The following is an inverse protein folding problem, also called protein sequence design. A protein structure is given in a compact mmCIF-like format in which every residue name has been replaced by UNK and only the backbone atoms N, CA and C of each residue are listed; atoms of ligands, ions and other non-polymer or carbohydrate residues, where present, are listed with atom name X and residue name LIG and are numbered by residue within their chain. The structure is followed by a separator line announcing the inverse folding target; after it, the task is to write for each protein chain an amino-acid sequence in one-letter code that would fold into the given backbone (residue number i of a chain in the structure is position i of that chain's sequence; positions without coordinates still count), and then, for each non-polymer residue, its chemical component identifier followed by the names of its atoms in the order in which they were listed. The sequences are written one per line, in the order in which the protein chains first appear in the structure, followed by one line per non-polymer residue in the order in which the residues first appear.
data_IF_466701303544
#
_entry.id   IF_466701303544
#
_cell.length_a   1.000
_cell.length_b   1.000
_cell.length_c   1.000
_cell.angle_alpha   90.00
_cell.angle_beta   90.00
_cell.angle_gamma   90.00
#
_symmetry.space_group_name_H-M   'P 1'
#
loop_
_entity.id
_entity.type
_entity.pdbx_description
1 polymer ?
#
# COMPACT_ATOMS: atom_id res chain seq x y z
N UNK A 1 47.08 -21.57 21.68
CA UNK A 1 48.45 -21.25 20.68
C UNK A 1 47.36 -19.73 19.70
N UNK A 2 47.97 -19.00 20.21
CA UNK A 2 47.80 -17.65 19.35
C UNK A 2 48.27 -17.06 18.41
N UNK A 3 48.16 -16.89 17.61
CA UNK A 3 48.91 -15.60 16.17
C UNK A 3 48.04 -14.26 15.76
N UNK A 4 48.38 -13.59 16.15
CA UNK A 4 47.95 -12.36 15.54
C UNK A 4 49.17 -12.22 13.95
N UNK A 5 48.88 -11.31 12.95
CA UNK A 5 49.82 -11.41 12.17
C UNK A 5 48.38 -10.62 11.23
N UNK A 6 48.24 -9.63 11.14
CA UNK A 6 48.68 -7.95 10.48
C UNK A 6 49.11 -7.52 9.23
N UNK A 7 48.53 -6.77 8.67
CA UNK A 7 48.89 -5.85 7.36
C UNK A 7 47.85 -5.89 6.08
N UNK A 8 47.46 -4.98 5.36
CA UNK A 8 47.94 -2.93 5.47
C UNK A 8 47.00 -2.69 4.68
N UNK A 9 47.31 -1.19 4.74
CA UNK A 9 46.23 0.08 4.26
C UNK A 9 47.63 0.64 3.18
N UNK A 10 46.55 1.20 2.37
CA UNK A 10 47.17 2.14 1.33
C UNK A 10 46.12 2.85 0.92
N UNK A 11 45.70 4.29 1.41
CA UNK A 11 46.04 5.64 0.44
C UNK A 11 45.16 5.87 -0.72
N UNK A 12 44.64 7.01 -1.26
CA UNK A 12 44.40 8.41 -0.77
C UNK A 12 43.84 8.98 -2.35
N UNK A 13 42.93 9.89 -1.67
CA UNK A 13 43.02 10.92 -3.16
C UNK A 13 41.58 11.98 -2.79
N UNK A 14 42.10 12.89 -2.00
CA UNK A 14 40.81 13.99 -2.55
C UNK A 14 41.52 15.50 -3.02
N UNK A 15 40.68 16.01 -3.83
CA UNK A 15 41.71 17.21 -3.67
C UNK A 15 40.14 18.37 -3.57
N UNK A 16 40.71 19.77 -2.67
CA UNK A 16 40.46 20.70 -2.00
C UNK A 16 40.95 21.70 -3.04
N UNK A 17 39.86 22.73 -3.49
CA UNK A 17 40.56 24.07 -3.91
C UNK A 17 38.96 24.93 -3.47
N UNK A 18 38.68 25.30 -2.43
CA UNK A 18 38.89 26.53 -1.88
C UNK A 18 37.70 27.90 -2.31
N UNK A 19 37.40 28.76 -1.32
CA UNK A 19 36.47 30.04 -1.70
C UNK A 19 36.89 31.02 -1.72
N UNK A 20 36.97 32.04 -2.45
CA UNK A 20 36.38 34.11 -2.59
C UNK A 20 35.93 34.17 -4.09
N UNK A 21 35.31 35.42 -3.34
CA UNK A 21 35.84 36.43 -2.33
C UNK A 21 34.35 37.59 -1.90
N UNK A 22 34.79 38.15 -0.91
CA UNK A 22 33.80 39.63 -0.72
C UNK A 22 35.03 40.26 -0.55
N UNK A 23 33.96 41.33 -1.65
CA UNK A 23 34.44 43.04 -1.03
C UNK A 23 33.58 43.85 -2.59
N UNK A 24 33.53 44.70 -2.40
CA UNK A 24 33.60 45.93 -1.32
C UNK A 24 32.44 46.91 -2.16
N UNK A 25 31.66 47.94 -0.84
CA UNK A 25 31.16 49.45 -0.89
C UNK A 25 31.98 49.88 -1.31
N UNK A 26 32.26 51.38 -2.07
CA UNK A 26 32.41 52.40 -2.12
C UNK A 26 33.18 53.07 -3.98
N UNK A 27 31.85 53.99 -3.96
CA UNK A 27 32.55 54.99 -4.26
C UNK A 27 31.49 55.58 -5.69
N UNK A 28 30.62 56.48 -5.82
CA UNK A 28 30.55 58.01 -5.72
C UNK A 28 30.37 58.55 -7.08
N UNK A 29 28.82 58.53 -7.18
CA UNK A 29 28.60 60.29 -7.41
C UNK A 29 29.60 60.88 -9.08
N UNK A 30 28.41 61.35 -9.41
CA UNK A 30 27.66 62.72 -10.16
C UNK A 30 27.14 62.26 -11.52
N UNK A 31 26.13 63.02 -11.77
CA UNK A 31 25.80 63.57 -13.12
C UNK A 31 24.02 63.99 -13.09
N UNK A 32 23.55 64.70 -12.31
CA UNK A 32 22.64 65.17 -12.84
C UNK A 32 22.12 65.88 -14.15
N UNK A 33 20.73 66.29 -14.68
CA UNK A 33 20.54 66.62 -15.97
C UNK A 33 20.49 66.12 -17.24
N UNK A 34 19.22 65.25 -17.62
CA UNK A 34 18.38 66.23 -18.82
C UNK A 34 17.34 65.39 -18.83
N UNK A 35 15.95 65.90 -17.93
CA UNK A 35 14.59 65.40 -18.52
C UNK A 35 14.05 65.89 -19.32
N UNK A 36 13.44 65.73 -20.49
CA UNK A 36 12.12 66.08 -20.88
C UNK A 36 11.02 65.55 -20.49
N UNK A 37 10.58 66.74 -19.85
CA UNK A 37 9.07 66.84 -19.27
C UNK A 37 7.79 66.07 -20.53
N UNK A 38 7.43 65.28 -19.85
CA UNK A 38 6.07 65.25 -20.49
C UNK A 38 4.96 64.98 -19.50
N UNK A 39 3.63 65.24 -19.78
CA UNK A 39 3.06 65.69 -18.69
C UNK A 39 1.82 64.77 -18.41
N UNK A 40 2.47 64.05 -17.09
CA UNK A 40 1.25 62.76 -16.68
C UNK A 40 0.77 63.32 -15.60
N UNK A 41 -0.64 64.88 -16.11
CA UNK A 41 -1.48 64.79 -15.17
C UNK A 41 -2.94 64.42 -15.40
N UNK A 42 -2.51 63.62 -16.26
CA UNK A 42 -3.91 62.67 -16.59
C UNK A 42 -4.56 61.22 -16.10
N UNK A 43 -3.24 60.50 -15.07
CA UNK A 43 -3.20 59.30 -14.64
C UNK A 43 -3.26 59.40 -13.33
N UNK A 44 -3.33 60.67 -12.31
CA UNK A 44 -3.87 61.09 -11.18
C UNK A 44 -5.25 61.13 -10.52
N UNK A 45 -6.38 61.14 -11.40
CA UNK A 45 -7.62 61.13 -11.09
C UNK A 45 -8.52 59.65 -11.55
N UNK A 46 -7.78 58.57 -12.05
CA UNK A 46 -7.89 57.27 -11.91
C UNK A 46 -7.65 56.92 -10.67
N UNK A 47 -6.94 57.38 -10.21
CA UNK A 47 -6.24 56.25 -8.74
C UNK A 47 -7.51 56.83 -7.37
N UNK A 48 -8.39 57.94 -7.57
CA UNK A 48 -9.46 58.41 -6.99
C UNK A 48 -10.92 58.01 -7.07
N UNK A 49 -10.93 56.89 -8.01
CA UNK A 49 -12.18 56.54 -8.32
C UNK A 49 -12.84 55.30 -7.32
N UNK A 50 -13.16 55.32 -6.17
CA UNK A 50 -13.90 54.43 -5.50
C UNK A 50 -13.70 52.80 -5.98
N UNK A 51 -14.70 52.99 -7.76
CA UNK A 51 -14.95 51.87 -8.42
C UNK A 51 -13.66 51.22 -9.02
N UNK A 52 -12.58 51.56 -9.47
CA UNK A 52 -11.55 50.86 -9.43
C UNK A 52 -10.20 50.27 -8.36
N UNK A 53 -10.48 51.09 -7.14
CA UNK A 53 -10.10 50.36 -6.52
C UNK A 53 -11.13 49.06 -5.47
N UNK A 54 -11.96 48.29 -6.43
CA UNK A 54 -12.39 46.80 -6.15
C UNK A 54 -12.06 45.69 -7.01
N UNK A 55 -11.78 46.57 -7.93
CA UNK A 55 -11.29 45.19 -9.59
C UNK A 55 -9.80 45.28 -9.38
N UNK A 56 -8.88 45.80 -7.95
CA UNK A 56 -7.77 45.11 -7.54
C UNK A 56 -7.89 43.83 -6.76
N UNK A 57 -9.05 43.34 -6.04
CA UNK A 57 -9.12 42.35 -5.40
C UNK A 57 -8.90 40.96 -5.71
N UNK A 58 -9.07 40.50 -7.37
CA UNK A 58 -9.36 39.13 -7.77
C UNK A 58 -8.53 39.17 -8.69
N UNK A 59 -7.27 39.05 -9.05
CA UNK A 59 -6.48 38.56 -9.68
C UNK A 59 -6.99 37.51 -10.18
N UNK A 60 -7.13 38.12 -11.96
CA UNK A 60 -7.98 37.07 -13.50
C UNK A 60 -7.51 36.08 -13.46
N UNK A 61 -6.11 35.15 -12.47
CA UNK A 61 -5.95 33.64 -12.63
C UNK A 61 -6.66 32.77 -12.54
N UNK A 62 -7.97 32.26 -13.51
CA UNK A 62 -8.80 31.03 -12.82
C UNK A 62 -8.55 30.10 -12.76
N UNK A 63 -7.13 29.83 -12.39
CA UNK A 63 -6.67 28.27 -11.63
C UNK A 63 -6.32 28.50 -10.71
N UNK A 64 -7.05 27.99 -9.51
CA UNK A 64 -7.23 27.78 -8.55
C UNK A 64 -5.49 26.81 -8.30
N UNK A 65 -4.76 26.98 -7.15
CA UNK A 65 -3.54 25.86 -7.07
C UNK A 65 -4.11 25.47 -6.48
N UNK A 66 -3.26 24.14 -6.68
CA UNK A 66 -3.38 23.25 -6.61
C UNK A 66 -3.12 22.79 -4.76
N UNK A 67 -4.00 22.42 -4.05
CA UNK A 67 -3.80 22.64 -2.75
C UNK A 67 -2.39 21.93 -1.99
N UNK A 68 -1.78 22.33 -1.34
CA UNK A 68 -0.67 22.52 -0.09
C UNK A 68 -1.23 21.19 0.82
N UNK A 69 -1.09 19.84 0.46
CA UNK A 69 -1.60 18.94 1.24
C UNK A 69 -0.32 18.84 2.00
N UNK A 70 -0.67 18.67 3.44
CA UNK A 70 0.61 18.02 4.54
C UNK A 70 2.14 17.55 3.91
N UNK A 71 3.47 18.10 3.53
CA UNK A 71 4.50 17.62 2.94
C UNK A 71 5.27 16.06 3.75
N UNK A 72 4.76 16.13 4.79
CA UNK A 72 4.90 14.91 5.81
C UNK A 72 3.84 13.82 5.59
N UNK A 73 3.30 13.77 4.61
CA UNK A 73 1.85 12.99 4.47
C UNK A 73 2.22 11.57 3.96
N UNK A 74 1.90 10.57 4.55
CA UNK A 74 2.32 9.14 4.17
C UNK A 74 1.40 8.62 2.96
N UNK A 75 2.02 8.89 1.75
CA UNK A 75 1.09 8.08 0.51
C UNK A 75 0.59 7.09 0.42
N UNK A 76 -0.57 6.45 -0.15
CA UNK A 76 -1.72 5.40 -0.10
C UNK A 76 -0.20 4.40 -0.82
N UNK A 77 0.40 4.96 -1.42
CA UNK A 77 1.26 4.22 -2.60
C UNK A 77 2.48 3.55 -1.51
N UNK A 78 2.78 3.51 -0.19
CA UNK A 78 3.29 3.16 0.56
C UNK A 78 3.32 1.97 1.63
N UNK A 79 1.91 1.57 1.75
CA UNK A 79 1.41 0.95 2.03
C UNK A 79 0.58 -0.38 0.53
N UNK A 80 0.64 0.19 -0.30
CA UNK A 80 0.00 -0.76 -1.58
C UNK A 80 1.64 -1.33 -2.10
N UNK A 81 2.93 -0.89 -1.59
CA UNK A 81 4.18 -1.64 -1.44
C UNK A 81 4.24 -2.73 -0.73
N UNK A 82 3.76 -1.93 0.96
CA UNK A 82 3.86 -3.63 1.44
C UNK A 82 3.15 -4.46 0.83
N UNK A 83 1.43 -4.21 0.93
CA UNK A 83 0.97 -5.19 0.76
C UNK A 83 1.34 -5.92 -0.34
N UNK A 84 1.88 -5.37 -1.41
CA UNK A 84 2.31 -6.00 -2.73
C UNK A 84 3.50 -7.46 -2.41
N UNK A 85 4.49 -6.77 -1.57
CA UNK A 85 5.60 -7.01 -1.44
C UNK A 85 4.93 -8.40 -0.65
N UNK A 86 4.30 -8.28 0.59
CA UNK A 86 3.61 -9.63 1.33
C UNK A 86 3.13 -10.21 0.36
N UNK A 87 2.55 -10.28 -0.21
CA UNK A 87 2.01 -11.12 -1.27
C UNK A 87 3.03 -11.84 -1.83
N UNK A 88 3.81 -11.25 -2.40
CA UNK A 88 5.27 -12.20 -3.35
C UNK A 88 5.72 -13.49 -2.02
N UNK A 89 5.87 -12.77 -1.31
CA UNK A 89 6.54 -13.56 0.19
C UNK A 89 5.76 -14.54 1.01
N UNK A 90 4.49 -14.28 0.71
CA UNK A 90 3.20 -15.18 1.00
C UNK A 90 3.53 -16.38 -0.26
N UNK A 91 3.22 -15.94 -1.43
CA UNK A 91 3.89 -17.05 -2.58
C UNK A 91 4.51 -17.85 -2.33
N UNK A 92 5.72 -17.09 -2.41
CA UNK A 92 7.20 -18.29 -1.76
C UNK A 92 6.69 -19.17 -0.27
N UNK A 93 6.28 -18.23 0.65
CA UNK A 93 5.99 -19.23 1.69
C UNK A 93 5.11 -20.44 1.05
N UNK A 94 4.13 -20.06 0.61
CA UNK A 94 3.15 -21.32 0.33
C UNK A 94 3.53 -22.49 -0.76
N UNK A 95 4.56 -21.83 -1.80
CA UNK A 95 5.34 -22.84 -2.32
C UNK A 95 6.57 -23.76 -1.56
N UNK A 96 6.87 -23.08 -0.83
CA UNK A 96 8.17 -23.55 0.66
C UNK A 96 7.25 -24.68 1.19
N UNK A 97 6.21 -24.37 1.40
CA UNK A 97 5.06 -25.05 2.64
C UNK A 97 4.48 -26.55 1.55
N UNK A 98 4.65 -26.25 0.30
CA UNK A 98 4.25 -27.75 -0.63
C UNK A 98 5.61 -28.47 -0.84
N UNK A 99 6.23 -27.95 -0.59
CA UNK A 99 7.59 -28.41 -0.72
C UNK A 99 8.31 -29.45 0.30
N UNK A 100 7.88 -28.89 1.64
CA UNK A 100 8.23 -29.49 3.05
C UNK A 100 7.15 -30.64 2.97
N UNK A 101 5.73 -30.32 2.55
CA UNK A 101 4.53 -31.33 2.50
C UNK A 101 5.20 -32.76 2.01
N UNK A 102 5.54 -32.37 0.86
CA UNK A 102 6.08 -33.52 -0.58
C UNK A 102 7.31 -34.11 0.38
N UNK A 103 8.22 -33.38 0.59
CA UNK A 103 9.53 -33.95 1.73
C UNK A 103 8.71 -35.08 2.77
N UNK A 104 7.70 -34.60 3.60
CA UNK A 104 6.91 -34.80 4.73
C UNK A 104 6.61 -36.61 4.17
N UNK A 105 5.89 -36.19 3.04
CA UNK A 105 5.26 -37.89 2.21
C UNK A 105 6.26 -38.76 1.89
N UNK A 106 7.53 -37.87 1.32
CA UNK A 106 8.45 -38.88 1.29
C UNK A 106 9.08 -39.52 2.01
N UNK A 107 9.14 -39.21 2.83
CA UNK A 107 10.02 -39.25 4.01
C UNK A 107 9.31 -40.54 5.31
N UNK A 108 8.08 -40.08 5.37
CA UNK A 108 6.74 -41.20 5.71
C UNK A 108 6.66 -42.51 5.07
N UNK A 109 6.74 -42.45 3.70
CA UNK A 109 6.55 -43.69 2.97
C UNK A 109 8.06 -44.03 2.94
N UNK A 110 9.33 -43.68 3.18
CA UNK A 110 10.44 -44.91 3.53
C UNK A 110 10.57 -44.98 4.90
N UNK A 111 10.13 -44.33 5.85
CA UNK A 111 9.79 -44.92 7.42
C UNK A 111 9.70 -46.12 7.38
N UNK A 112 7.98 -46.18 6.60
CA UNK A 112 7.36 -47.02 6.73
C UNK A 112 8.11 -48.19 5.97
N UNK A 113 8.90 -47.92 4.74
CA UNK A 113 9.93 -49.25 4.16
C UNK A 113 10.81 -49.73 4.88
N UNK A 114 11.60 -48.54 5.69
CA UNK A 114 12.65 -49.13 6.40
C UNK A 114 12.61 -49.96 7.60
N UNK A 115 11.16 -49.51 8.21
CA UNK A 115 10.70 -50.56 9.48
C UNK A 115 10.42 -51.62 9.12
N UNK A 116 9.49 -52.14 7.91
CA UNK A 116 9.06 -53.26 7.90
C UNK A 116 10.10 -53.90 7.30
N UNK A 117 11.32 -53.47 6.69
CA UNK A 117 12.52 -54.51 6.18
C UNK A 117 13.29 -54.56 7.11
N UNK A 118 13.21 -54.09 8.18
CA UNK A 118 14.07 -54.03 9.48
C UNK A 118 13.45 -55.08 10.53
N UNK A 119 12.19 -55.02 10.61
CA UNK A 119 11.05 -56.16 11.13
C UNK A 119 11.45 -57.49 10.35
N UNK A 120 11.51 -57.71 8.60
CA UNK A 120 11.76 -58.66 8.34
C UNK A 120 13.30 -59.31 8.20
N UNK A 121 14.51 -58.38 8.79
CA UNK A 121 15.65 -58.79 9.01
C UNK A 121 15.75 -59.16 10.31
N UNK A 122 14.99 -58.70 11.42
CA UNK A 122 15.19 -59.31 12.71
C UNK A 122 14.38 -60.80 12.36
N UNK A 123 13.22 -61.44 11.97
CA UNK A 123 13.07 -62.34 11.94
C UNK A 123 13.11 -63.33 11.14
N UNK A 124 14.35 -63.06 10.08
CA UNK A 124 15.21 -63.67 9.29
C UNK A 124 16.29 -64.15 10.18
N UNK A 125 16.67 -62.83 10.87
CA UNK A 125 18.10 -63.10 11.63
C UNK A 125 17.87 -64.60 12.58
N UNK A 126 16.73 -64.56 13.18
CA UNK A 126 16.28 -65.33 13.95
C UNK A 126 16.27 -67.20 13.85
N UNK A 127 15.20 -67.01 12.48
CA UNK A 127 14.87 -68.21 11.85
C UNK A 127 16.14 -68.99 11.04
N UNK A 128 17.67 -67.74 10.39
CA UNK A 128 18.75 -68.10 9.99
C UNK A 128 19.44 -68.77 11.06
N UNK A 129 19.52 -68.30 12.71
CA UNK A 129 20.23 -68.53 13.28
C UNK A 129 19.61 -69.85 14.16
N UNK A 130 18.44 -70.22 14.10
CA UNK A 130 17.99 -71.71 14.80
C UNK A 130 18.38 -72.11 13.51
N UNK A 131 17.84 -72.50 12.60
CA UNK A 131 18.97 -73.63 11.09
C UNK A 131 20.21 -74.14 11.31
N UNK A 132 20.79 -72.50 11.60
CA UNK A 132 22.27 -72.95 12.17
C UNK A 132 22.52 -73.63 13.09
N UNK A 133 22.10 -73.13 14.26
CA UNK A 133 22.34 -73.94 15.64
C UNK A 133 21.37 -75.22 15.40
N UNK A 134 20.48 -76.14 14.77
CA UNK A 134 20.13 -77.02 14.68
C UNK A 134 20.71 -78.04 13.55
N UNK A 135 22.39 -77.21 13.09
CA UNK A 135 23.08 -77.95 12.22
C UNK A 135 22.61 -77.93 10.66
N UNK A 136 21.22 -77.45 10.15
CA UNK A 136 20.57 -77.30 8.98
C UNK A 136 21.17 -76.39 8.29
N UNK A 137 22.58 -76.21 7.93
CA UNK A 137 23.31 -75.46 6.90
C UNK A 137 24.34 -76.54 6.12
N UNK A 138 24.86 -75.37 4.90
CA UNK A 138 25.68 -76.21 4.28
C UNK A 138 26.78 -75.82 4.41
N UNK A 139 28.21 -76.91 4.79
CA UNK A 139 29.36 -76.40 5.14
C UNK A 139 30.59 -76.24 4.28
N UNK A 140 30.18 -76.20 2.68
CA UNK A 140 30.75 -75.62 1.74
C UNK A 140 30.28 -74.15 1.15
N UNK A 141 28.91 -73.94 1.57
CA UNK A 141 28.71 -72.69 0.93
C UNK A 141 28.10 -72.02 1.99
N UNK A 142 28.29 -72.17 3.45
CA UNK A 142 27.40 -71.35 4.67
C UNK A 142 25.89 -70.86 3.93
N UNK A 143 25.21 -71.44 3.68
CA UNK A 143 23.85 -71.27 3.50
C UNK A 143 22.96 -72.61 4.09
N UNK A 144 22.09 -71.85 4.57
CA UNK A 144 20.99 -72.69 5.48
C UNK A 144 19.96 -73.20 4.36
N UNK A 145 19.41 -74.27 4.87
CA UNK A 145 18.59 -75.37 4.18
C UNK A 145 17.42 -74.65 3.57
N UNK A 146 16.59 -73.79 4.29
CA UNK A 146 15.74 -73.04 3.72
C UNK A 146 16.01 -72.00 2.06
N UNK A 147 17.32 -71.44 2.66
CA UNK A 147 17.54 -70.37 1.42
C UNK A 147 18.26 -71.41 0.14
N UNK A 148 18.50 -72.68 0.52
CA UNK A 148 19.23 -73.47 -0.87
C UNK A 148 18.18 -74.37 -1.28
N UNK A 149 16.91 -74.41 -0.47
CA UNK A 149 15.44 -74.94 -1.03
C UNK A 149 14.74 -74.42 -1.70
N UNK A 150 14.62 -72.66 -1.20
CA UNK A 150 14.02 -71.96 -1.39
C UNK A 150 14.59 -71.22 -2.88
N UNK A 151 15.86 -71.71 -3.69
CA UNK A 151 16.35 -71.55 -4.99
C UNK A 151 16.35 -72.73 -5.66
N UNK A 152 15.39 -73.71 -5.25
CA UNK A 152 15.47 -74.94 -5.83
C UNK A 152 16.29 -75.74 -6.13
N UNK A 153 17.56 -75.50 -5.22
CA UNK A 153 18.50 -76.52 -4.96
C UNK A 153 18.71 -77.31 -4.13
N UNK A 154 19.21 -78.28 -4.22
CA UNK A 154 19.36 -79.68 -3.32
C UNK A 154 20.23 -79.65 -1.86
N UNK A 155 19.62 -79.74 -1.01
CA UNK A 155 19.91 -79.94 0.22
C UNK A 155 20.25 -81.42 0.95
N UNK A 156 21.52 -81.79 1.23
CA UNK A 156 22.81 -80.68 1.59
C UNK A 156 23.11 -80.81 0.25
N UNK A 157 23.84 -79.87 -0.30
CA UNK A 157 24.44 -80.01 -2.19
C UNK A 157 25.30 -81.50 -2.27
N UNK A 158 25.35 -82.02 -3.23
CA UNK A 158 25.85 -83.47 -3.65
C UNK A 158 27.57 -83.47 -3.07
N UNK A 159 27.76 -84.64 -2.21
CA UNK A 159 29.16 -84.57 -1.75
C UNK A 159 29.50 -83.65 -0.45
N UNK A 160 28.10 -83.08 0.57
CA UNK A 160 28.26 -82.53 1.35
C UNK A 160 27.63 -83.02 2.13
N UNK A 161 28.17 -83.21 3.96
CA UNK A 161 27.57 -83.46 5.17
C UNK A 161 26.62 -82.23 6.17
N UNK A 162 25.99 -82.69 6.87
CA UNK A 162 25.21 -82.07 7.89
C UNK A 162 26.56 -82.04 9.01
N UNK A 163 26.99 -80.69 9.18
CA UNK A 163 27.77 -81.01 10.02
C UNK A 163 27.17 -80.09 11.65
N UNK A 164 27.72 -80.12 12.43
CA UNK A 164 27.19 -79.40 14.04
C UNK A 164 28.61 -78.23 13.78
N UNK A 165 27.68 -77.08 13.39
CA UNK A 165 28.54 -76.03 13.70
C UNK A 165 29.30 -75.31 15.16
N UNK A 166 30.47 -74.85 14.87
CA UNK A 166 31.48 -74.85 15.80
C UNK A 166 30.44 -73.37 16.59
N UNK A 167 30.95 -72.83 17.71
CA UNK A 167 30.60 -71.42 18.13
C UNK A 167 31.10 -70.29 17.00
N UNK A 168 32.80 -70.48 16.85
CA UNK A 168 33.00 -69.25 15.85
C UNK A 168 31.91 -69.26 14.57
N UNK A 169 31.51 -70.44 14.42
CA UNK A 169 30.68 -70.41 12.75
C UNK A 169 29.52 -70.15 13.50
N UNK A 170 28.94 -69.56 14.53
CA UNK A 170 27.61 -69.18 15.24
C UNK A 170 27.57 -67.76 14.90
N UNK A 171 28.64 -67.38 16.05
CA UNK A 171 29.44 -66.35 16.42
C UNK A 171 29.18 -65.46 15.18
N UNK A 172 30.03 -65.77 13.66
CA UNK A 172 30.41 -65.09 13.14
C UNK A 172 28.95 -65.11 12.20
N UNK A 173 27.81 -65.66 11.77
CA UNK A 173 26.89 -65.68 11.11
C UNK A 173 26.12 -64.37 11.71
N UNK A 174 25.95 -64.81 12.91
CA UNK A 174 24.92 -63.37 13.87
C UNK A 174 25.49 -62.29 13.74
N UNK A 175 26.72 -62.14 13.60
CA UNK A 175 27.72 -60.61 13.63
C UNK A 175 27.56 -60.01 11.64
N UNK A 176 27.40 -61.23 11.08
CA UNK A 176 26.54 -61.00 9.46
C UNK A 176 25.01 -60.10 9.22
N UNK A 177 24.45 -61.41 9.85
CA UNK A 177 23.05 -60.51 10.19
C UNK A 177 22.53 -59.20 11.11
N UNK A 178 23.30 -59.42 11.87
CA UNK A 178 23.47 -57.91 12.83
C UNK A 178 24.31 -56.85 12.11
N UNK A 179 24.76 -56.89 11.36
CA UNK A 179 25.41 -55.78 10.99
C UNK A 179 24.67 -55.41 9.83
N UNK A 180 23.42 -56.05 9.04
CA UNK A 180 22.27 -55.54 7.87
C UNK A 180 21.37 -54.96 9.01
N UNK A 181 20.87 -55.77 9.96
CA UNK A 181 19.82 -55.15 11.09
C UNK A 181 20.24 -53.78 11.31
N UNK A 182 21.87 -53.31 12.18
CA UNK A 182 22.63 -52.17 12.57
C UNK A 182 22.40 -50.97 11.60
N UNK A 183 22.76 -51.79 10.44
CA UNK A 183 23.03 -50.50 8.91
C UNK A 183 21.00 -49.79 8.72
N UNK A 184 20.12 -50.85 9.17
CA UNK A 184 18.85 -50.49 9.05
C UNK A 184 18.34 -49.78 9.99
N UNK A 185 18.61 -49.92 10.86
CA UNK A 185 18.23 -49.01 11.92
C UNK A 185 19.01 -47.59 12.13
N UNK A 186 20.59 -47.67 11.69
CA UNK A 186 20.96 -46.33 11.56
C UNK A 186 20.46 -45.56 10.50
N UNK A 187 19.98 -46.00 9.19
CA UNK A 187 19.07 -45.90 8.25
C UNK A 187 17.62 -44.75 8.46
N UNK A 188 17.31 -45.76 9.45
CA UNK A 188 16.00 -45.73 10.02
C UNK A 188 15.64 -44.26 10.81
N UNK A 189 16.87 -44.43 11.74
CA UNK A 189 16.87 -43.30 12.70
C UNK A 189 17.35 -41.86 12.16
N UNK A 190 18.04 -41.76 10.89
CA UNK A 190 18.48 -40.58 10.12
C UNK A 190 17.29 -40.29 9.41
N UNK A 191 16.24 -41.14 8.72
CA UNK A 191 14.72 -41.03 8.28
C UNK A 191 14.26 -40.15 9.30
N UNK A 192 13.71 -40.90 10.48
CA UNK A 192 13.33 -40.12 11.59
C UNK A 192 13.92 -38.86 12.39
N UNK A 193 15.09 -38.35 11.98
CA UNK A 193 15.44 -37.48 12.22
C UNK A 193 15.19 -36.32 11.53
N UNK A 194 15.67 -36.51 9.90
CA UNK A 194 15.27 -35.37 8.85
C UNK A 194 13.30 -35.33 8.72
N UNK A 195 12.36 -36.46 9.02
CA UNK A 195 11.15 -36.34 9.03
C UNK A 195 10.82 -35.02 10.75
N UNK A 196 11.43 -35.56 11.55
CA UNK A 196 11.00 -34.38 12.59
C UNK A 196 11.64 -33.30 12.27
N UNK A 197 12.52 -32.74 11.73
CA UNK A 197 13.40 -31.48 11.06
C UNK A 197 12.14 -30.90 9.99
N UNK A 198 11.92 -31.94 8.95
CA UNK A 198 10.93 -31.78 8.41
C UNK A 198 9.25 -30.97 8.66
N UNK A 199 8.73 -31.93 9.60
CA UNK A 199 7.86 -31.42 10.05
C UNK A 199 8.03 -29.74 11.26
N UNK A 200 9.32 -29.53 11.87
CA UNK A 200 9.18 -28.95 12.49
C UNK A 200 9.70 -27.69 11.28
N UNK A 201 10.12 -27.68 10.46
CA UNK A 201 10.24 -26.68 9.15
C UNK A 201 8.62 -25.60 8.62
N UNK A 202 8.04 -27.24 8.47
CA UNK A 202 6.54 -26.76 7.30
C UNK A 202 5.68 -25.83 8.53
N UNK A 203 5.81 -26.40 10.34
CA UNK A 203 4.69 -25.87 11.51
C UNK A 203 5.46 -23.67 11.78
N UNK A 204 6.93 -24.01 11.17
CA UNK A 204 7.63 -22.51 11.20
C UNK A 204 7.43 -21.99 10.12
N UNK A 205 6.68 -22.50 8.43
CA UNK A 205 6.21 -22.10 7.27
C UNK A 205 4.96 -21.90 7.27
N UNK A 206 4.46 -22.44 8.32
CA UNK A 206 2.52 -22.43 8.83
C UNK A 206 2.90 -21.13 9.51
N UNK A 207 3.33 -20.41 10.70
CA UNK A 207 3.05 -19.55 11.11
C UNK A 207 3.83 -18.30 10.76
N UNK A 208 4.59 -18.36 9.77
CA UNK A 208 4.82 -16.89 8.84
C UNK A 208 3.70 -16.72 7.60
N UNK A 209 3.13 -17.81 7.31
CA UNK A 209 2.03 -17.27 6.50
C UNK A 209 0.43 -16.97 6.89
N UNK A 210 0.50 -17.20 8.71
CA UNK A 210 -0.33 -16.24 9.11
C UNK A 210 -0.11 -14.82 9.63
N UNK A 211 1.03 -15.03 9.64
CA UNK A 211 1.81 -13.78 9.77
C UNK A 211 1.59 -12.52 8.88
N UNK A 212 2.35 -13.26 7.82
CA UNK A 212 2.27 -13.08 6.40
C UNK A 212 0.72 -12.12 6.33
N UNK A 213 -0.36 -12.87 6.28
CA UNK A 213 -2.19 -12.61 5.86
C UNK A 213 -2.03 -11.38 7.14
N UNK A 214 -2.01 -11.52 8.43
CA UNK A 214 -1.57 -10.26 9.37
C UNK A 214 -1.46 -9.26 8.95
N UNK A 215 -0.27 -8.97 8.41
CA UNK A 215 0.36 -7.99 8.13
C UNK A 215 -0.13 -7.31 6.31
N UNK A 216 -0.57 -8.40 5.14
CA UNK A 216 -1.20 -7.86 4.06
C UNK A 216 -2.76 -7.44 4.56
N UNK A 217 -3.33 -7.82 5.73
CA UNK A 217 -4.63 -7.14 5.83
C UNK A 217 -4.53 -5.61 6.88
N UNK A 218 -3.42 -5.67 7.70
CA UNK A 218 -3.36 -4.28 8.14
C UNK A 218 -2.43 -3.19 6.87
N UNK A 219 -2.21 -3.66 5.85
CA UNK A 219 -1.58 -3.08 5.01
C UNK A 219 -2.79 -2.44 3.99
N UNK A 220 -3.46 -3.36 3.71
CA UNK A 220 -4.65 -3.07 3.12
C UNK A 220 -5.89 -2.06 3.36
N UNK A 221 -6.02 -2.27 4.49
CA UNK A 221 -6.62 -1.31 5.58
C UNK A 221 -5.93 0.24 5.93
N UNK A 222 -4.63 -0.37 6.01
CA UNK A 222 -3.58 1.37 6.05
C UNK A 222 -3.88 1.90 4.76
N UNK A 223 -3.70 1.63 3.23
CA UNK A 223 -4.02 1.75 2.15
C UNK A 223 -5.52 2.31 2.35
N UNK A 224 -6.66 1.67 2.53
CA UNK A 224 -7.80 2.31 2.91
C UNK A 224 -7.93 3.72 3.33
N UNK A 225 -7.11 3.53 4.73
CA UNK A 225 -7.77 4.84 5.64
C UNK A 225 -6.38 5.86 5.17
N UNK A 226 -5.73 5.75 4.40
CA UNK A 226 -5.17 7.21 3.79
C UNK A 226 -5.48 7.58 2.57
N UNK A 227 -6.28 6.89 1.76
CA UNK A 227 -7.73 7.34 0.78
C UNK A 227 -8.60 8.24 1.87
N UNK A 228 -9.44 7.54 2.68
CA UNK A 228 -10.22 8.10 3.09
C UNK A 228 -9.82 9.48 4.37
N UNK A 229 -8.70 9.59 4.32
CA UNK A 229 -7.49 10.83 5.24
C UNK A 229 -7.86 11.77 3.79
N UNK A 230 -7.66 11.39 2.38
CA UNK A 230 -6.88 12.18 2.01
C UNK A 230 -8.39 12.91 1.17
N UNK A 231 -9.87 12.06 1.22
CA UNK A 231 -10.79 12.93 0.69
C UNK A 231 -11.39 13.93 1.71
N UNK A 232 -10.80 13.23 3.02
CA UNK A 232 -12.17 14.49 4.37
C UNK A 232 -10.70 15.94 4.20
N UNK A 233 -9.37 15.58 4.01
CA UNK A 233 -8.70 16.45 4.18
C UNK A 233 -9.02 17.73 3.02
N UNK A 234 -9.12 17.15 1.58
CA UNK A 234 -9.86 17.98 0.83
C UNK A 234 -10.94 18.30 0.80
N UNK A 235 -12.07 17.64 1.45
CA UNK A 235 -13.17 17.75 1.70
C UNK A 235 -13.15 19.23 3.03
N UNK A 236 -12.66 18.81 4.13
CA UNK A 236 -11.95 20.22 5.25
C UNK A 236 -11.79 21.23 4.12
N UNK A 237 -10.66 21.28 3.31
CA UNK A 237 -10.95 22.58 2.74
C UNK A 237 -11.51 23.31 1.65
N UNK A 238 -12.37 22.49 1.17
CA UNK A 238 -13.51 22.83 0.24
C UNK A 238 -14.50 23.40 1.25
N UNK A 239 -14.95 22.67 2.46
CA UNK A 239 -15.91 23.80 3.40
C UNK A 239 -15.27 25.09 3.72
N UNK A 240 -14.29 24.94 4.12
CA UNK A 240 -13.78 26.49 4.44
C UNK A 240 -13.25 27.32 3.21
N UNK A 241 -13.47 27.12 2.35
CA UNK A 241 -13.32 27.81 1.07
C UNK A 241 -14.92 28.55 0.35
N UNK A 242 -15.62 27.33 0.53
CA UNK A 242 -16.72 27.59 0.44
C UNK A 242 -17.75 28.68 1.36
N UNK A 243 -17.50 28.52 2.91
CA UNK A 243 -17.44 29.53 3.62
C UNK A 243 -17.27 31.04 3.89
N UNK A 244 -15.71 31.03 2.99
CA UNK A 244 -15.44 32.17 2.79
C UNK A 244 -15.84 32.93 1.44
N UNK A 245 -16.54 32.28 0.29
CA UNK A 245 -17.20 32.48 -0.62
C UNK A 245 -18.37 32.76 -0.22
N UNK A 246 -19.07 32.23 0.40
CA UNK A 246 -20.56 33.02 0.89
C UNK A 246 -20.48 33.67 1.93
N UNK A 247 -19.69 34.04 2.91
CA UNK A 247 -19.30 35.37 3.32
C UNK A 247 -19.29 36.58 2.44
N UNK A 248 -18.52 36.25 1.68
CA UNK A 248 -17.98 37.14 0.83
C UNK A 248 -19.57 37.28 -0.47
N UNK A 249 -20.42 36.81 -0.99
CA UNK A 249 -21.80 36.43 -1.19
C UNK A 249 -22.30 37.88 -0.62
N UNK A 250 -22.53 37.25 0.67
CA UNK A 250 -23.39 37.71 1.89
C UNK A 250 -22.80 39.77 1.70
N UNK A 251 -22.02 39.73 1.76
CA UNK A 251 -21.49 40.97 1.99
C UNK A 251 -21.63 41.87 0.94
N UNK A 252 -21.18 41.46 -0.10
CA UNK A 252 -21.76 41.91 -1.45
C UNK A 252 -23.44 42.35 -1.52
N UNK A 253 -23.70 41.18 -1.46
CA UNK A 253 -25.54 41.49 -1.10
C UNK A 253 -26.40 42.33 0.32
N UNK A 254 -25.47 42.69 1.03
CA UNK A 254 -25.84 43.35 1.94
C UNK A 254 -25.56 44.39 1.65
N UNK A 255 -24.69 45.26 1.65
CA UNK A 255 -23.69 46.24 0.80
C UNK A 255 -24.65 46.91 -0.23
N UNK A 256 -25.21 46.10 -1.14
CA UNK A 256 -25.81 46.58 -2.30
C UNK A 256 -27.57 46.46 -2.51
N UNK A 257 -27.96 45.51 -1.05
CA UNK A 257 -29.22 45.76 -0.99
C UNK A 257 -30.13 46.82 -0.68
N UNK A 258 -29.28 48.11 -0.08
CA UNK A 258 -29.90 49.37 0.29
C UNK A 258 -29.80 50.46 -0.66
N UNK A 259 -28.39 50.49 -1.45
CA UNK A 259 -27.60 51.48 -2.23
C UNK A 259 -28.59 52.19 -3.23
N UNK A 260 -28.49 53.38 -3.30
CA UNK A 260 -29.68 53.92 -4.59
C UNK A 260 -27.88 54.67 -5.56
N UNK A 261 -26.68 54.12 -5.46
CA UNK A 261 -25.70 54.92 -6.43
C UNK A 261 -26.20 53.79 -7.79
N UNK A 262 -25.79 54.15 -8.57
CA UNK A 262 -26.08 53.35 -9.72
C UNK A 262 -24.31 52.45 -9.99
N UNK A 263 -22.95 53.35 -9.56
CA UNK A 263 -22.08 52.74 -9.59
C UNK A 263 -21.93 51.62 -8.35
N UNK A 264 -22.41 51.77 -7.40
CA UNK A 264 -22.41 50.84 -6.30
C UNK A 264 -23.23 49.48 -6.75
N UNK A 265 -24.21 49.77 -7.51
CA UNK A 265 -25.25 48.89 -8.16
C UNK A 265 -24.65 48.02 -9.19
N UNK A 266 -24.14 48.41 -10.15
CA UNK A 266 -23.08 47.95 -11.05
C UNK A 266 -21.99 47.03 -10.50
N UNK A 267 -20.63 47.97 -9.77
CA UNK A 267 -19.84 46.94 -9.22
C UNK A 267 -20.24 45.74 -8.67
N UNK A 268 -21.55 45.91 -7.70
CA UNK A 268 -22.69 45.17 -6.95
C UNK A 268 -22.79 43.85 -7.99
N UNK A 269 -23.16 43.82 -8.91
CA UNK A 269 -23.62 43.07 -10.00
C UNK A 269 -22.25 42.19 -10.92
N UNK A 270 -21.11 43.18 -10.54
CA UNK A 270 -19.78 42.27 -11.33
C UNK A 270 -19.43 41.45 -10.08
N UNK A 271 -19.55 42.39 -8.81
CA UNK A 271 -18.71 41.67 -7.57
C UNK A 271 -19.74 39.75 -6.95
N UNK A 272 -20.96 40.03 -7.41
CA UNK A 272 -21.71 38.65 -7.41
C UNK A 272 -21.54 38.02 -8.45
N UNK A 273 -21.68 38.04 -9.64
CA UNK A 273 -21.08 37.20 -10.84
C UNK A 273 -19.78 36.35 -10.34
N UNK A 274 -19.03 37.50 -10.25
CA UNK A 274 -17.13 37.01 -9.74
C UNK A 274 -17.39 35.74 -8.59
N UNK A 275 -17.92 36.28 -7.60
CA UNK A 275 -18.25 35.28 -6.65
C UNK A 275 -18.68 34.21 -6.52
N UNK A 276 -19.78 34.33 -7.95
CA UNK A 276 -21.01 33.06 -8.01
C UNK A 276 -19.67 32.06 -9.04
N UNK A 277 -19.39 32.58 -9.87
CA UNK A 277 -18.28 32.00 -10.81
C UNK A 277 -17.78 31.40 -10.32
N UNK A 278 -17.03 31.66 -9.07
CA UNK A 278 -15.29 31.60 -7.76
C UNK A 278 -16.42 30.04 -7.44
N UNK A 279 -17.91 30.31 -7.10
CA UNK A 279 -18.43 29.35 -6.49
C UNK A 279 -18.54 27.90 -7.16
N UNK A 280 -18.99 28.03 -8.28
CA UNK A 280 -18.95 27.36 -9.50
C UNK A 280 -18.10 26.31 -9.71
N UNK A 281 -16.86 27.17 -9.64
CA UNK A 281 -15.66 26.80 -10.16
C UNK A 281 -15.16 25.44 -9.18
N UNK A 282 -15.45 25.81 -7.56
CA UNK A 282 -15.10 25.19 -6.88
C UNK A 282 -15.75 23.89 -6.30
N UNK A 283 -17.17 23.96 -6.64
CA UNK A 283 -17.73 22.77 -6.84
C UNK A 283 -17.36 22.15 -7.88
N UNK A 284 -17.18 22.45 -8.90
CA UNK A 284 -16.61 21.55 -10.10
C UNK A 284 -15.47 20.38 -9.65
N UNK A 285 -14.32 21.97 -9.21
CA UNK A 285 -13.17 20.83 -8.30
C UNK A 285 -13.58 20.24 -7.25
N UNK A 286 -14.52 20.45 -6.52
CA UNK A 286 -15.02 19.13 -5.80
C UNK A 286 -15.77 18.25 -6.20
N UNK A 287 -16.41 18.03 -7.51
CA UNK A 287 -16.60 17.06 -8.42
C UNK A 287 -15.41 16.31 -8.52
N UNK A 288 -14.96 16.94 -9.49
CA UNK A 288 -13.27 15.93 -9.77
C UNK A 288 -12.64 15.24 -8.93
N UNK A 289 -12.42 16.20 -7.79
CA UNK A 289 -11.87 15.57 -6.50
C UNK A 289 -12.79 13.79 -6.16
N UNK A 290 -14.10 13.92 -5.63
CA UNK A 290 -14.69 13.10 -5.46
C UNK A 290 -14.36 12.02 -6.38
N UNK A 291 -14.69 11.98 -7.68
CA UNK A 291 -14.28 11.29 -8.81
C UNK A 291 -13.14 10.50 -8.60
N UNK A 292 -11.64 11.39 -8.38
CA UNK A 292 -10.80 10.72 -8.31
C UNK A 292 -10.20 9.74 -7.18
N UNK A 293 -10.85 10.55 -6.05
CA UNK A 293 -11.11 9.92 -4.66
C UNK A 293 -11.66 8.28 -5.14
N UNK A 294 -12.77 8.01 -5.50
CA UNK A 294 -13.54 7.07 -6.00
C UNK A 294 -12.44 5.85 -6.72
N UNK A 295 -12.33 6.55 -7.53
CA UNK A 295 -11.12 5.94 -8.23
C UNK A 295 -10.17 5.36 -7.98
N UNK A 296 -9.43 5.95 -6.79
CA UNK A 296 -8.30 5.64 -5.90
C UNK A 296 -8.94 4.24 -5.08
N UNK A 297 -9.91 4.70 -4.46
CA UNK A 297 -10.40 3.73 -3.64
C UNK A 297 -10.90 2.09 -4.20
N UNK A 298 -11.58 2.54 -5.95
CA UNK A 298 -12.01 1.31 -6.67
C UNK A 298 -10.71 0.79 -6.77
N UNK A 299 -9.45 1.19 -7.09
CA UNK A 299 -8.16 0.47 -7.81
C UNK A 299 -7.80 0.09 -6.55
N UNK A 300 -7.58 0.53 -5.07
CA UNK A 300 -7.39 -0.12 -3.87
C UNK A 300 -7.76 -1.33 -4.05
N UNK A 301 -9.17 -1.67 -4.31
CA UNK A 301 -9.85 -2.88 -3.67
C UNK A 301 -9.77 -3.75 -5.01
N UNK A 302 -9.35 -3.25 -6.12
CA UNK A 302 -9.80 -4.16 -7.18
C UNK A 302 -7.74 -4.73 -7.05
N UNK A 303 -6.85 -3.94 -6.81
CA UNK A 303 -5.79 -4.27 -6.45
C UNK A 303 -5.51 -5.67 -5.24
N UNK A 304 -6.46 -5.01 -4.51
CA UNK A 304 -6.36 -6.13 -3.33
C UNK A 304 -7.00 -7.95 -3.84
N UNK A 305 -7.74 -7.79 -4.32
CA UNK A 305 -8.69 -8.81 -4.94
C UNK A 305 -8.15 -9.70 -5.59
N UNK A 306 -6.93 -8.56 -6.54
CA UNK A 306 -6.21 -9.25 -7.29
C UNK A 306 -5.30 -10.34 -6.89
N UNK A 307 -4.55 -9.24 -5.51
CA UNK A 307 -3.68 -10.28 -4.79
C UNK A 307 -3.68 -11.48 -4.07
N UNK A 308 -5.11 -11.16 -3.57
CA UNK A 308 -5.94 -12.50 -2.98
C UNK A 308 -5.72 -13.70 -4.14
N UNK A 309 -6.00 -13.04 -4.96
CA UNK A 309 -6.04 -14.73 -6.37
C UNK A 309 -5.49 -14.79 -6.79
N UNK A 310 -4.15 -13.69 -6.50
CA UNK A 310 -2.79 -15.02 -7.06
C UNK A 310 -2.38 -15.59 -5.65
N UNK A 311 -2.19 -15.50 -4.74
CA UNK A 311 -2.57 -16.28 -3.50
C UNK A 311 -2.97 -17.28 -3.64
N UNK A 312 -4.35 -17.48 -3.74
CA UNK A 312 -5.57 -18.33 -3.84
C UNK A 312 -5.36 -19.66 -4.90
N UNK A 313 -4.39 -19.08 -5.70
CA UNK A 313 -4.25 -20.04 -7.10
C UNK A 313 -2.87 -21.06 -6.77
N UNK A 314 -1.94 -20.40 -6.06
CA UNK A 314 -0.85 -20.76 -5.64
C UNK A 314 -1.32 -21.78 -4.55
N UNK A 315 -2.23 -21.40 -3.52
CA UNK A 315 -2.65 -21.86 -2.26
C UNK A 315 -3.38 -23.23 -2.67
N UNK A 316 -4.32 -23.26 -3.74
CA UNK A 316 -5.18 -24.04 -4.34
C UNK A 316 -3.81 -25.29 -5.26
N UNK A 317 -3.08 -24.95 -5.68
CA UNK A 317 -2.09 -25.66 -6.71
C UNK A 317 -1.61 -26.36 -5.50
N UNK A 318 -0.86 -26.39 -4.13
CA UNK A 318 -0.08 -26.31 -3.04
C UNK A 318 -1.29 -27.35 -2.58
N UNK A 319 -2.70 -27.59 -2.16
CA UNK A 319 -3.66 -28.57 -1.44
C UNK A 319 -3.64 -29.41 -2.32
N UNK A 320 -3.96 -29.55 -3.83
CA UNK A 320 -3.75 -30.59 -4.74
C UNK A 320 -2.65 -31.50 -4.36
N UNK A 321 -1.51 -30.96 -4.44
CA UNK A 321 -0.49 -31.93 -3.90
C UNK A 321 -0.15 -32.29 -2.18
N UNK A 322 -0.46 -31.66 -1.71
CA UNK A 322 -0.75 -32.18 -0.33
C UNK A 322 -2.15 -32.77 0.09
N UNK A 323 -3.07 -33.35 -1.05
CA UNK A 323 -4.16 -33.99 -1.11
C UNK A 323 -3.44 -35.40 -1.70
N UNK A 324 -3.44 -35.11 -2.72
CA UNK A 324 -2.48 -36.51 -3.69
C UNK A 324 -1.34 -37.52 -2.52
N UNK A 325 -0.53 -37.04 -1.26
CA UNK A 325 0.04 -37.61 -0.01
C UNK A 325 -0.88 -38.19 0.34
N UNK A 326 -2.12 -38.00 0.79
CA UNK A 326 -3.15 -38.13 1.81
C UNK A 326 -2.75 -37.70 3.14
N UNK A 327 -1.92 -36.05 3.01
CA UNK A 327 -1.37 -35.11 4.41
C UNK A 327 -2.85 -33.84 4.54
N UNK A 328 -3.87 -35.10 4.95
CA UNK A 328 -4.63 -33.97 5.10
C UNK A 328 -4.87 -32.83 6.25
N UNK A 329 -4.11 -33.30 7.40
CA UNK A 329 -3.18 -32.81 8.16
C UNK A 329 -3.02 -31.03 8.14
N UNK A 330 -2.08 -31.38 6.87
CA UNK A 330 -1.57 -29.90 6.59
C UNK A 330 -2.27 -29.15 5.72
N UNK A 331 -3.88 -29.59 4.94
CA UNK A 331 -4.76 -28.29 4.13
C UNK A 331 -5.03 -27.18 5.29
N UNK A 332 -5.39 -27.61 6.25
CA UNK A 332 -5.99 -26.27 7.01
C UNK A 332 -5.57 -24.55 6.76
N UNK A 333 -3.93 -24.56 6.56
CA UNK A 333 -3.64 -23.13 5.79
C UNK A 333 -4.19 -22.85 4.48
N UNK A 334 -4.59 -23.43 3.55
CA UNK A 334 -5.18 -23.21 2.32
C UNK A 334 -6.44 -22.74 2.67
N UNK A 335 -7.11 -23.00 3.27
CA UNK A 335 -8.50 -22.53 3.51
C UNK A 335 -8.80 -21.16 4.22
N UNK A 336 -7.64 -20.49 4.76
CA UNK A 336 -7.77 -19.70 5.62
C UNK A 336 -7.72 -18.29 4.78
N UNK A 337 -8.93 -17.43 4.04
CA UNK A 337 -8.99 -16.66 3.43
C UNK A 337 -8.02 -15.14 3.46
N UNK A 338 -7.54 -14.42 3.24
CA UNK A 338 -6.76 -13.24 2.95
C UNK A 338 -8.05 -12.69 2.31
N UNK A 339 -8.69 -11.61 3.99
CA UNK A 339 -10.03 -11.36 3.47
C UNK A 339 -9.68 -9.63 3.41
N UNK A 340 -9.92 -8.89 2.56
CA UNK A 340 -9.97 -7.30 2.91
C UNK A 340 -10.90 -7.00 4.15
N UNK A 341 -10.14 -6.68 5.35
CA UNK A 341 -10.69 -6.58 6.80
C UNK A 341 -11.58 -5.03 6.47
N UNK A 342 -12.64 -5.09 6.59
CA UNK A 342 -13.88 -3.92 7.00
C UNK A 342 -13.65 -2.85 7.57
N UNK A 343 -12.65 -2.80 8.40
CA UNK A 343 -12.38 -2.44 9.83
C UNK A 343 -11.12 -2.12 9.81
N UNK A 344 -10.22 -0.76 9.58
CA UNK A 344 -8.96 -0.89 10.35
C UNK A 344 -8.48 -0.76 12.08
N UNK A 345 -9.61 -0.39 12.77
CA UNK A 345 -9.69 -0.60 14.25
C UNK A 345 -9.46 -2.48 14.70
N UNK A 346 -10.04 -2.90 14.37
CA UNK A 346 -9.73 -4.55 14.65
C UNK A 346 -8.30 -5.13 14.62
N UNK A 347 -7.71 -4.24 13.68
CA UNK A 347 -6.32 -5.10 13.48
C UNK A 347 -4.97 -4.49 13.90
N UNK A 348 -5.63 -3.19 14.92
CA UNK A 348 -4.11 -2.90 15.88
C UNK A 348 -4.20 -3.92 16.94
N UNK A 349 -4.50 -4.44 17.40
CA UNK A 349 -4.68 -5.68 18.85
C UNK A 349 -4.61 -7.17 18.63
N UNK A 350 -4.61 -7.19 17.69
CA UNK A 350 -4.26 -9.37 17.47
C UNK A 350 -4.36 -9.43 15.82
N UNK A 351 -3.14 -9.94 15.78
CA UNK A 351 -2.82 -10.81 14.31
C UNK A 351 -2.29 -9.46 13.46
N UNK A 352 -1.40 -8.04 13.96
CA UNK A 352 -0.94 -7.29 12.88
C UNK A 352 -0.08 -8.32 11.84
N UNK A 353 0.55 -9.06 12.06
CA UNK A 353 1.79 -9.64 11.12
C UNK A 353 3.12 -9.32 11.91
N UNK A 354 2.99 -8.60 13.17
CA UNK A 354 4.54 -7.96 13.22
C UNK A 354 5.60 -9.08 13.25
N UNK A 355 5.50 -10.31 13.31
CA UNK A 355 6.63 -10.94 13.27
C UNK A 355 6.89 -11.81 12.14
N UNK A 356 5.99 -11.37 10.82
CA UNK A 356 5.85 -11.65 9.83
C UNK A 356 7.95 -11.53 8.66
N UNK A 357 8.45 -11.76 8.09
CA UNK A 357 9.62 -12.01 7.57
C UNK A 357 9.88 -11.89 6.13
N UNK A 358 8.74 -11.76 5.49
CA UNK A 358 9.23 -11.35 4.43
C UNK A 358 9.47 -12.35 3.22
N UNK A 359 8.85 -13.55 3.84
CA UNK A 359 9.26 -15.03 3.14
C UNK A 359 10.33 -15.58 3.71
N UNK A 360 11.13 -15.19 4.93
CA UNK A 360 12.16 -16.01 5.41
C UNK A 360 11.38 -16.88 6.67
N UNK A 361 12.15 -18.38 7.14
CA UNK A 361 11.16 -19.00 8.01
C UNK A 361 12.53 -19.66 8.43
N UNK A 362 13.71 -19.34 8.19
CA UNK A 362 14.47 -20.05 9.21
C UNK A 362 14.42 -19.85 10.63
N UNK A 363 14.99 -21.05 11.60
CA UNK A 363 14.83 -21.29 13.01
C UNK A 363 15.71 -20.01 13.64
N UNK A 364 16.83 -20.11 13.40
CA UNK A 364 17.22 -19.07 13.98
C UNK A 364 17.31 -17.21 14.30
N UNK A 365 16.21 -16.96 13.07
CA UNK A 365 15.61 -16.16 13.59
C UNK A 365 14.04 -16.66 13.68
N UNK A 366 13.55 -17.01 14.73
CA UNK A 366 11.78 -16.69 15.07
C UNK A 366 11.41 -15.55 16.33
N UNK A 367 10.50 -15.22 15.82
CA UNK A 367 10.06 -13.65 16.57
C UNK A 367 11.03 -12.71 16.89
N UNK A 368 11.97 -12.65 15.91
CA UNK A 368 12.29 -11.14 16.18
C UNK A 368 12.00 -10.86 15.11
N UNK A 369 11.57 -9.22 14.98
CA UNK A 369 11.04 -8.27 14.26
C UNK A 369 11.94 -7.77 13.33
N UNK A 370 11.28 -7.62 11.95
CA UNK A 370 11.83 -6.98 10.91
C UNK A 370 12.12 -5.50 11.23
N UNK A 371 12.67 -4.66 11.05
CA UNK A 371 12.93 -3.62 11.29
C UNK A 371 12.07 -2.30 10.39
N UNK A 372 11.81 -3.08 9.40
CA UNK A 372 11.09 -2.32 8.06
C UNK A 372 9.70 -2.79 8.82
N UNK A 373 8.91 -3.55 9.04
CA UNK A 373 7.92 -4.25 9.23
C UNK A 373 7.22 -3.56 10.53
N UNK A 374 8.73 -3.82 11.62
CA UNK A 374 8.34 -2.66 12.98
C UNK A 374 7.78 -1.25 12.76
N UNK A 375 8.45 -0.71 11.51
CA UNK A 375 8.13 0.92 11.43
C UNK A 375 6.58 1.03 10.66
N UNK A 376 6.29 0.12 9.89
CA UNK A 376 5.03 -0.19 9.03
C UNK A 376 4.17 -0.21 10.09
N UNK A 377 3.69 -0.95 10.83
CA UNK A 377 3.08 -1.58 11.83
C UNK A 377 2.83 -0.07 13.27
N UNK A 378 4.08 0.41 13.69
CA UNK A 378 4.07 1.82 13.70
C UNK A 378 3.54 3.01 13.29
N UNK A 379 3.99 3.27 12.08
CA UNK A 379 3.23 4.19 10.94
C UNK A 379 1.57 3.71 10.95
N UNK A 380 1.12 3.00 10.99
CA UNK A 380 -0.09 1.90 10.47
C UNK A 380 -0.91 2.59 12.00
N UNK A 381 -0.90 2.02 12.92
CA UNK A 381 -1.11 2.08 14.02
C UNK A 381 -1.26 3.54 14.33
N UNK A 382 -0.35 4.30 14.46
CA UNK A 382 -0.44 5.84 14.65
C UNK A 382 -1.56 6.84 13.84
N UNK A 383 -1.64 6.02 12.81
CA UNK A 383 -2.71 6.79 11.29
C UNK A 383 -4.44 5.91 11.59
N UNK A 384 -4.71 4.89 12.21
CA UNK A 384 -5.42 4.07 11.98
C UNK A 384 -6.61 4.78 13.26
N UNK A 385 -5.96 5.12 14.27
CA UNK A 385 -5.96 5.53 15.79
C UNK A 385 -7.54 6.83 15.46
N UNK A 386 -7.28 7.54 14.35
CA UNK A 386 -7.93 9.02 14.07
C UNK A 386 -8.52 9.32 12.83
N UNK A 387 -9.74 9.29 12.76
CA UNK A 387 -10.41 9.08 11.55
C UNK A 387 -11.76 9.98 11.66
N UNK A 388 -11.76 10.67 11.13
CA UNK A 388 -12.89 12.05 10.43
C UNK A 388 -14.08 11.25 9.87
N UNK A 389 -14.92 11.08 10.77
CA UNK A 389 -16.43 10.39 10.48
C UNK A 389 -17.43 11.48 10.57
N UNK A 390 -17.68 11.85 9.38
CA UNK A 390 -18.74 13.15 9.08
C UNK A 390 -19.64 12.72 7.54
N UNK A 391 -21.19 13.49 7.59
CA UNK A 391 -21.73 13.06 6.49
C UNK A 391 -21.20 14.00 5.41
N UNK A 392 -20.98 13.26 4.23
CA UNK A 392 -20.59 14.35 2.84
C UNK A 392 -20.94 15.55 2.95
N UNK A 393 -20.06 16.81 2.38
CA UNK A 393 -20.27 18.05 2.39
C UNK A 393 -21.28 17.88 1.80
N UNK A 394 -22.64 19.06 2.14
CA UNK A 394 -23.83 19.26 1.30
C UNK A 394 -23.21 20.42 0.29
N UNK A 395 -23.79 20.35 -0.68
CA UNK A 395 -23.55 20.83 -2.19
C UNK A 395 -23.78 22.42 -2.09
N UNK A 396 -23.36 23.23 -2.59
CA UNK A 396 -23.67 24.79 -2.63
C UNK A 396 -25.11 25.59 -3.53
N UNK A 397 -25.78 24.26 -3.89
CA UNK A 397 -26.53 24.44 -4.99
C UNK A 397 -27.79 26.09 -4.25
N UNK A 398 -27.85 25.62 -2.65
CA UNK A 398 -28.40 26.93 -2.19
C UNK A 398 -28.19 28.41 -2.90
N UNK A 399 -27.01 28.08 -2.20
CA UNK A 399 -26.09 29.36 -2.37
C UNK A 399 -25.59 30.19 -3.90
N UNK A 400 -26.06 29.26 -4.81
CA UNK A 400 -25.56 29.36 -5.89
C UNK A 400 -27.22 30.05 -6.38
N UNK A 401 -27.74 29.50 -5.94
CA UNK A 401 -29.24 30.15 -6.55
C UNK A 401 -29.45 31.07 -6.06
N UNK A 402 -29.46 31.61 -5.12
CA UNK A 402 -29.64 32.57 -4.49
C UNK A 402 -28.54 33.70 -4.38
N UNK A 403 -27.34 33.63 -5.42
CA UNK A 403 -26.36 34.37 -5.74
C UNK A 403 -27.41 34.60 -7.11
N UNK A 404 -27.76 34.14 -7.92
CA UNK A 404 -28.32 33.99 -9.36
C UNK A 404 -29.29 34.94 -9.12
N UNK A 405 -30.35 35.06 -7.98
CA UNK A 405 -31.38 35.66 -7.49
C UNK A 405 -31.16 36.84 -7.46
N UNK A 406 -30.25 36.84 -6.61
CA UNK A 406 -29.71 38.79 -6.41
C UNK A 406 -29.17 39.13 -7.20
N UNK A 407 -28.22 38.82 -8.05
CA UNK A 407 -27.57 39.45 -9.46
C UNK A 407 -29.34 39.17 -9.99
N UNK A 408 -29.69 38.73 -10.56
CA UNK A 408 -31.16 39.07 -11.74
C UNK A 408 -31.78 40.47 -11.01
N UNK A 409 -31.96 40.35 -9.46
CA UNK A 409 -33.12 41.14 -8.50
C UNK A 409 -32.02 42.99 -8.92
N UNK A 410 -30.65 42.20 -8.94
CA UNK A 410 -29.64 44.12 -8.53
C UNK A 410 -29.80 44.31 -10.83
N UNK A 411 -29.58 43.81 -11.73
CA UNK A 411 -29.71 44.03 -12.78
C UNK A 411 -30.96 44.61 -13.17
N UNK A 412 -32.31 43.91 -12.67
CA UNK A 412 -33.66 44.59 -12.95
C UNK A 412 -33.53 46.35 -12.01
N UNK A 413 -32.96 46.66 -11.52
CA UNK A 413 -33.10 47.48 -10.52
C UNK A 413 -31.78 48.60 -11.12
N UNK A 414 -30.96 48.23 -11.58
CA UNK A 414 -30.16 48.77 -12.52
C UNK A 414 -30.35 49.15 -13.88
N UNK A 415 -31.33 48.66 -14.14
CA UNK A 415 -31.68 48.72 -15.52
C UNK A 415 -32.64 50.03 -15.38
N UNK A 416 -34.03 49.77 -14.15
CA UNK A 416 -34.77 51.33 -13.89
C UNK A 416 -33.65 52.38 -13.55
N UNK A 417 -33.23 52.22 -12.73
CA UNK A 417 -31.88 53.36 -12.37
C UNK A 417 -31.40 53.85 -13.61
N UNK A 418 -31.37 53.37 -14.57
CA UNK A 418 -30.24 53.78 -15.99
C UNK A 418 -31.34 54.51 -16.47
N UNK A 419 -32.67 54.05 -16.71
CA UNK A 419 -34.03 54.50 -17.65
C UNK A 419 -33.88 55.65 -17.09
N UNK A 420 -34.15 56.16 -15.62
CA UNK A 420 -34.61 57.06 -14.96
C UNK A 420 -33.50 57.75 -15.42
N UNK A 421 -31.88 57.83 -14.82
CA UNK A 421 -31.26 58.85 -15.34
C UNK A 421 -31.06 59.25 -16.71
N UNK A 422 -31.02 58.31 -18.08
CA UNK A 422 -31.38 58.37 -19.21
C UNK A 422 -32.56 59.57 -19.00
N UNK A 423 -33.46 59.57 -18.98
CA UNK A 423 -35.14 60.03 -18.97
C UNK A 423 -34.52 61.77 -18.26
N UNK A 424 -33.85 61.95 -17.20
CA UNK A 424 -33.13 63.12 -16.73
C UNK A 424 -32.49 63.77 -17.56
N UNK A 425 -31.86 63.08 -18.16
CA UNK A 425 -30.94 63.47 -19.33
C UNK A 425 -31.43 64.18 -20.73
N UNK A 426 -32.42 63.32 -21.09
CA UNK A 426 -33.02 63.74 -22.20
C UNK A 426 -33.98 64.51 -21.65
N UNK A 427 -34.79 65.47 -20.44
CA UNK A 427 -35.30 66.08 -19.69
C UNK A 427 -34.84 67.61 -19.74
N UNK A 428 -33.36 67.25 -19.46
CA UNK A 428 -32.47 68.27 -19.07
C UNK A 428 -31.78 69.05 -20.87
N UNK A 429 -31.81 68.08 -21.25
CA UNK A 429 -31.08 68.34 -23.03
C UNK A 429 -32.19 69.20 -23.64
N UNK A 430 -33.35 68.42 -23.19
CA UNK A 430 -34.63 69.30 -24.22
C UNK A 430 -34.94 70.85 -23.59
N UNK A 431 -34.64 70.68 -22.28
CA UNK A 431 -34.82 71.82 -21.65
C UNK A 431 -33.71 73.17 -21.83
N UNK A 432 -32.54 72.78 -22.39
CA UNK A 432 -31.31 73.17 -22.98
C UNK A 432 -31.72 73.64 -24.46
N UNK A 433 -32.32 72.79 -24.99
CA UNK A 433 -32.46 73.25 -26.42
C UNK A 433 -33.75 73.99 -26.54
N UNK A 434 -34.76 74.27 -25.44
CA UNK A 434 -35.63 75.41 -25.49
C UNK A 434 -34.95 76.70 -24.63
N UNK A 435 -33.99 76.65 -24.05
CA UNK A 435 -33.38 77.85 -23.84
C UNK A 435 -32.28 77.97 -25.01
N UNK A 436 -32.18 77.46 -26.03
CA UNK A 436 -30.92 78.28 -27.03
C UNK A 436 -31.70 78.52 -28.10
N UNK A 437 -32.92 78.93 -28.32
CA UNK A 437 -33.92 79.33 -29.30
C UNK A 437 -34.11 80.63 -28.97
N UNK A 438 -33.32 81.40 -29.33
CA UNK A 438 -33.29 82.65 -29.88
C UNK A 438 -34.91 83.53 -29.96
N UNK A 439 -35.61 84.50 -29.32
CA UNK A 439 -36.95 85.05 -29.39
C UNK A 439 -36.63 85.52 -31.00
N UNK A 440 -36.79 85.35 -32.03
CA UNK A 440 -37.45 85.78 -33.34
C UNK A 440 -38.77 87.19 -32.95
N UNK A 441 -38.00 88.11 -32.88
CA UNK A 441 -39.20 89.02 -32.61
C UNK A 441 -39.50 89.60 -33.95
N UNK A 442 -41.11 89.59 -34.16
CA UNK A 442 -41.46 89.45 -35.41
C UNK A 442 -41.87 91.20 -35.65
N UNK A 443 -41.04 91.88 -36.23
CA UNK A 443 -41.27 93.42 -36.71
C UNK A 443 -42.28 93.34 -37.59
N UNK A 444 -43.47 94.36 -36.96
CA UNK A 444 -44.59 94.12 -37.34
C UNK A 444 -44.49 95.54 -38.23
N UNK A 445 -45.00 95.59 -39.42
CA UNK A 445 -44.76 97.18 -40.40
C UNK A 445 -45.21 98.12 -40.12
#
# INVERSE_FOLDING_TARGET
MALHLSGGCRCCGRPEVAPSGTTSRRRMLTALAAAPFVPTLARAQDLLDPTTLRSSRVSSSTTLPPRARPADRISPGYARSMAGGVTDALISLIRAYGSAADQIGLMQVKEKDLAAKLAAAIANKAAQLDEYRQGLFCSGCNRTKSDILSKGEQFPHQGQSIIKPTPEQIAGKERELQAVIDKLDAELKDVRTKLAKANQDIDTIRSQIFDGMGLWRTAVAFQRRMIRQEDFDDESAYLREREKISQQLGAVQTETATSQDISLIRGGVGDLELWSSTLRQVEDRRAAERRASNQTMNLADVTAQRERARVETVANEVAARITAFGLAGYLRIVTVPMTPSIDPLALAQEGSGITFRMGKYDQAGFGEILPRVAEFIGKARNTMVEGPSGPPAPMAGDELRMADNAIARLKARLNVRLAEEQRRRDEAAAAALAQAQPSETPTQP
#
